data_IF_922210134842
#
_entry.id   IF_922210134842
#
_cell.length_a   1.000
_cell.length_b   1.000
_cell.length_c   1.000
_cell.angle_alpha   90.00
_cell.angle_beta   90.00
_cell.angle_gamma   90.00
#
_symmetry.space_group_name_H-M   'P 1'
#
loop_
_entity.id
_entity.type
_entity.pdbx_description
1 polymer ?
#
# COMPACT_ATOMS: atom_id res chain seq x y z
N UNK A 1 23.05 -21.29 62.28
CA UNK A 1 22.55 -20.86 63.83
C UNK A 1 20.82 -20.96 63.45
N UNK A 2 20.29 -22.17 64.32
CA UNK A 2 18.61 -22.46 64.63
C UNK A 2 18.13 -21.89 65.30
N UNK A 3 16.86 -20.99 65.43
CA UNK A 3 16.43 -21.39 66.02
C UNK A 3 14.48 -21.44 66.10
N UNK A 4 14.28 -22.57 66.44
CA UNK A 4 12.98 -23.76 66.81
C UNK A 4 12.10 -22.73 67.64
N UNK A 5 10.93 -22.32 67.35
CA UNK A 5 9.85 -22.04 68.70
C UNK A 5 8.76 -22.73 68.02
N UNK A 6 8.43 -23.70 69.56
CA UNK A 6 7.69 -24.76 69.25
C UNK A 6 6.49 -23.18 70.36
N UNK A 7 5.42 -23.74 69.86
CA UNK A 7 4.23 -23.26 70.84
C UNK A 7 3.28 -24.58 70.99
N UNK A 8 2.47 -24.37 72.02
CA UNK A 8 1.79 -25.79 72.85
C UNK A 8 0.18 -25.26 72.32
N UNK A 9 -0.59 -26.27 72.41
CA UNK A 9 -1.97 -26.41 72.34
C UNK A 9 -2.38 -26.90 73.50
N UNK A 10 -3.23 -26.25 74.03
CA UNK A 10 -4.31 -26.94 74.97
C UNK A 10 -5.27 -26.02 74.60
N UNK A 11 -6.96 -26.81 74.38
CA UNK A 11 -7.84 -27.30 75.25
C UNK A 11 -9.24 -26.48 74.71
N UNK A 12 -10.00 -27.71 74.31
CA UNK A 12 -11.40 -27.93 74.51
C UNK A 12 -12.80 -26.40 74.35
N UNK A 13 -13.46 -27.10 73.62
CA UNK A 13 -15.00 -27.35 73.85
C UNK A 13 -15.85 -26.98 72.67
N UNK A 14 -16.87 -27.78 73.08
CA UNK A 14 -17.93 -27.63 71.35
C UNK A 14 -18.97 -26.84 71.80
N UNK A 15 -19.43 -25.76 70.86
CA UNK A 15 -20.47 -24.69 70.77
C UNK A 15 -21.11 -25.28 69.27
N UNK A 16 -22.05 -25.84 69.39
CA UNK A 16 -22.90 -25.83 67.88
C UNK A 16 -23.17 -24.56 67.24
N UNK A 17 -23.20 -23.94 66.36
CA UNK A 17 -23.15 -22.38 65.85
C UNK A 17 -23.79 -22.78 64.36
N UNK A 18 -25.00 -22.22 64.86
CA UNK A 18 -25.88 -22.64 63.33
C UNK A 18 -24.84 -21.92 61.92
N UNK A 19 -24.67 -22.44 60.78
CA UNK A 19 -24.31 -21.94 59.13
C UNK A 19 -24.98 -21.35 59.07
N UNK A 20 -25.78 -19.51 58.55
CA UNK A 20 -26.61 -19.31 58.13
C UNK A 20 -25.36 -18.90 56.55
N UNK A 21 -26.00 -19.40 55.75
CA UNK A 21 -25.29 -19.03 54.31
C UNK A 21 -25.68 -17.96 54.13
N UNK A 22 -25.07 -17.17 53.81
CA UNK A 22 -25.37 -15.83 52.89
C UNK A 22 -24.68 -16.41 51.49
N UNK A 23 -25.84 -16.34 50.95
CA UNK A 23 -25.39 -15.96 49.27
C UNK A 23 -25.52 -14.81 48.65
N UNK A 24 -23.82 -14.12 48.82
CA UNK A 24 -23.57 -13.29 48.23
C UNK A 24 -23.71 -12.96 46.71
N UNK A 25 -24.07 -11.59 46.00
CA UNK A 25 -24.48 -11.76 44.59
C UNK A 25 -23.05 -12.31 44.04
N UNK A 26 -23.47 -13.55 42.90
CA UNK A 26 -22.31 -13.31 42.20
C UNK A 26 -22.07 -12.78 40.79
N UNK A 27 -21.49 -11.37 41.15
CA UNK A 27 -21.62 -10.24 40.34
C UNK A 27 -20.91 -10.99 38.66
N UNK A 28 -21.61 -11.52 38.17
CA UNK A 28 -20.86 -12.08 36.64
C UNK A 28 -20.44 -10.39 36.17
N UNK A 29 -19.49 -10.08 35.73
CA UNK A 29 -18.41 -9.34 34.69
C UNK A 29 -18.94 -9.63 33.91
N UNK A 30 -20.01 -8.85 33.36
CA UNK A 30 -20.33 -9.32 31.68
C UNK A 30 -19.00 -8.41 31.02
N UNK A 31 -17.98 -9.32 30.39
CA UNK A 31 -16.90 -8.76 29.60
C UNK A 31 -17.88 -7.67 28.43
N UNK A 32 -17.27 -6.21 28.60
CA UNK A 32 -18.26 -5.49 27.50
C UNK A 32 -16.80 -5.48 27.10
N UNK A 33 -16.97 -6.40 25.56
CA UNK A 33 -16.52 -6.43 24.11
C UNK A 33 -16.63 -5.34 23.68
N UNK A 34 -14.75 -4.52 24.09
CA UNK A 34 -14.53 -3.31 23.49
C UNK A 34 -14.75 -3.30 22.22
N UNK A 35 -15.85 -2.37 21.22
CA UNK A 35 -15.95 -2.29 19.73
C UNK A 35 -14.57 -2.51 19.27
N UNK A 36 -14.47 -3.58 18.53
CA UNK A 36 -12.96 -3.99 17.69
C UNK A 36 -12.78 -2.74 17.17
N UNK A 37 -11.26 -2.48 18.02
CA UNK A 37 -10.59 -1.11 17.96
C UNK A 37 -10.64 -0.03 16.56
N UNK A 38 -11.08 1.25 16.66
CA UNK A 38 -10.83 2.06 15.44
C UNK A 38 -9.22 2.16 14.83
N UNK A 39 -8.58 0.91 14.75
CA UNK A 39 -7.30 1.61 13.83
C UNK A 39 -7.83 2.81 12.88
N UNK A 40 -6.20 3.33 12.49
CA UNK A 40 -6.47 3.97 11.32
C UNK A 40 -7.54 3.71 10.38
N UNK A 41 -8.12 4.48 9.99
CA UNK A 41 -8.69 4.53 8.63
C UNK A 41 -8.10 3.98 7.47
N UNK A 42 -8.71 2.75 6.65
CA UNK A 42 -7.84 2.44 5.49
C UNK A 42 -7.95 3.63 4.53
N UNK A 43 -6.82 3.90 3.55
CA UNK A 43 -6.26 4.49 2.67
C UNK A 43 -6.74 4.04 1.53
N UNK A 44 -7.28 5.47 0.70
CA UNK A 44 -8.13 5.03 -0.30
C UNK A 44 -7.00 5.60 -1.56
N UNK A 45 -6.27 4.42 -2.32
CA UNK A 45 -5.44 4.78 -3.21
C UNK A 45 -5.57 4.62 -4.73
N UNK A 46 -5.73 5.80 -5.56
CA UNK A 46 -6.45 5.53 -6.87
C UNK A 46 -5.23 5.28 -7.89
N UNK A 47 -5.39 3.81 -8.38
CA UNK A 47 -4.34 3.01 -9.25
C UNK A 47 -4.56 3.62 -10.49
N UNK A 48 -3.44 4.37 -10.93
CA UNK A 48 -3.08 5.14 -12.07
C UNK A 48 -4.01 6.28 -12.24
N UNK A 49 -4.57 6.76 -11.07
CA UNK A 49 -5.45 7.72 -11.31
C UNK A 49 -7.18 7.55 -11.26
N UNK A 50 -7.00 6.10 -11.16
CA UNK A 50 -8.46 5.30 -11.12
C UNK A 50 -9.28 5.49 -12.63
N UNK A 51 -8.38 4.20 -12.86
CA UNK A 51 -8.33 3.42 -14.83
C UNK A 51 -9.38 3.10 -15.06
N UNK A 52 -10.21 2.65 -13.75
CA UNK A 52 -11.78 2.65 -14.64
C UNK A 52 -13.38 3.85 -14.97
N UNK A 53 -12.59 4.58 -14.60
CA UNK A 53 -13.09 5.83 -14.72
C UNK A 53 -12.97 7.08 -15.91
N UNK A 54 -11.60 7.09 -15.87
CA UNK A 54 -10.61 8.21 -16.65
C UNK A 54 -9.62 7.48 -17.20
N UNK A 55 -8.94 7.40 -18.35
CA UNK A 55 -7.79 7.19 -19.16
C UNK A 55 -6.16 7.38 -18.09
N UNK A 56 -6.33 5.90 -18.00
CA UNK A 56 -5.18 5.75 -17.22
C UNK A 56 -3.88 6.53 -17.21
N UNK A 57 -3.21 6.48 -15.86
CA UNK A 57 -1.88 7.79 -15.90
C UNK A 57 -1.94 8.51 -16.77
N UNK A 58 -3.03 9.43 -16.38
CA UNK A 58 -2.76 10.63 -16.96
C UNK A 58 -3.20 12.06 -16.02
N UNK A 59 -3.03 13.37 -16.52
CA UNK A 59 -3.28 14.27 -15.47
C UNK A 59 -4.34 14.30 -15.47
N UNK A 60 -5.40 14.21 -16.23
CA UNK A 60 -7.13 14.28 -16.02
C UNK A 60 -7.22 13.39 -14.71
N UNK A 61 -6.63 12.05 -15.13
CA UNK A 61 -7.13 11.04 -14.05
C UNK A 61 -6.96 11.63 -12.45
N UNK A 62 -5.33 11.99 -12.61
CA UNK A 62 -5.17 12.42 -11.33
C UNK A 62 -5.99 13.77 -11.15
N UNK A 63 -5.86 14.62 -11.49
CA UNK A 63 -7.16 15.90 -11.03
C UNK A 63 -8.54 15.58 -10.56
N UNK A 64 -8.95 14.28 -11.77
CA UNK A 64 -10.20 13.90 -11.10
C UNK A 64 -10.11 13.19 -9.28
N UNK A 65 -9.15 12.07 -9.68
CA UNK A 65 -8.67 11.61 -8.23
C UNK A 65 -8.82 12.69 -6.87
N UNK A 66 -8.01 13.69 -6.98
CA UNK A 66 -7.71 14.47 -6.16
C UNK A 66 -9.14 15.28 -6.11
N UNK A 67 -10.21 15.99 -6.81
CA UNK A 67 -11.66 16.39 -7.04
C UNK A 67 -11.73 15.49 -6.28
N UNK A 68 -12.09 14.10 -6.40
CA UNK A 68 -12.87 13.27 -5.20
C UNK A 68 -12.25 12.92 -3.89
N UNK A 69 -11.19 13.15 -3.77
CA UNK A 69 -10.36 13.27 -1.89
C UNK A 69 -9.78 11.91 -1.69
N UNK A 70 -9.37 11.27 -2.63
CA UNK A 70 -8.73 10.45 -2.54
C UNK A 70 -7.27 10.41 -1.37
N UNK A 71 -6.93 9.67 -0.65
CA UNK A 71 -5.64 9.54 0.33
C UNK A 71 -4.20 9.26 -0.83
N UNK A 72 -4.52 8.64 -1.64
CA UNK A 72 -2.88 8.50 -2.42
C UNK A 72 -3.41 8.39 -3.81
N UNK A 73 -2.68 9.12 -4.87
CA UNK A 73 -2.06 8.84 -6.21
C UNK A 73 -1.51 7.83 -6.38
N UNK A 74 -1.67 6.57 -7.20
CA UNK A 74 -0.64 5.91 -7.49
C UNK A 74 -0.15 5.54 -9.42
N UNK A 75 1.06 5.56 -9.56
CA UNK A 75 1.26 5.92 -10.94
C UNK A 75 2.83 5.36 -11.09
N UNK A 76 2.60 4.72 -12.32
CA UNK A 76 4.03 4.12 -13.27
C UNK A 76 4.93 4.58 -13.79
N UNK A 77 6.05 4.82 -13.55
CA UNK A 77 7.59 5.04 -13.94
C UNK A 77 7.94 4.32 -14.97
N UNK A 78 8.25 4.84 -16.35
CA UNK A 78 9.49 4.23 -17.33
C UNK A 78 10.16 5.84 -17.29
N UNK A 79 11.05 5.47 -18.46
CA UNK A 79 12.02 6.34 -18.61
C UNK A 79 12.62 6.31 -19.98
N UNK A 80 13.09 7.78 -20.68
CA UNK A 80 12.91 7.63 -22.14
C UNK A 80 14.16 7.26 -22.42
N UNK A 81 14.49 7.20 -23.61
CA UNK A 81 16.18 7.25 -23.81
C UNK A 81 17.07 8.13 -23.74
N UNK A 82 16.50 9.17 -23.72
CA UNK A 82 16.80 10.80 -23.25
C UNK A 82 17.12 10.88 -21.41
N UNK A 83 16.75 10.02 -20.64
CA UNK A 83 16.61 10.06 -19.59
C UNK A 83 15.38 10.89 -18.99
N UNK A 84 14.24 10.94 -19.51
CA UNK A 84 13.03 11.58 -18.70
C UNK A 84 12.51 10.65 -18.28
N UNK A 85 11.79 10.79 -16.74
CA UNK A 85 10.69 10.17 -16.18
C UNK A 85 9.35 10.57 -16.73
N UNK A 86 9.08 9.07 -17.29
CA UNK A 86 7.32 9.59 -18.34
C UNK A 86 6.21 8.77 -17.06
N UNK A 87 5.29 8.61 -17.17
CA UNK A 87 3.71 8.07 -16.69
C UNK A 87 3.26 7.24 -17.63
N UNK A 88 3.42 6.00 -17.32
CA UNK A 88 2.94 4.99 -18.28
C UNK A 88 2.84 3.59 -17.51
N UNK A 89 2.01 2.95 -17.60
CA UNK A 89 1.78 1.05 -17.04
C UNK A 89 2.68 0.36 -17.83
N UNK A 90 2.57 0.08 -19.37
CA UNK A 90 3.21 -0.79 -20.20
C UNK A 90 4.55 -0.30 -20.24
N UNK A 91 5.54 -0.95 -20.72
CA UNK A 91 6.91 -0.42 -21.29
C UNK A 91 6.99 -0.05 -22.71
N UNK A 92 5.85 -0.39 -23.38
CA UNK A 92 5.37 -0.33 -25.29
C UNK A 92 4.40 1.34 -24.62
N UNK A 93 4.04 1.74 -25.74
CA UNK A 93 2.86 2.96 -26.05
C UNK A 93 1.70 2.26 -26.93
N UNK A 94 1.64 0.77 -27.54
CA UNK A 94 0.93 0.46 -27.51
C UNK A 94 -0.46 0.11 -27.64
N UNK A 95 -1.30 -0.07 -26.06
CA UNK A 95 -2.88 -0.38 -25.08
C UNK A 95 -3.12 0.94 -25.41
N UNK A 96 -2.36 2.02 -24.22
CA UNK A 96 -2.92 3.29 -24.09
C UNK A 96 -2.93 4.64 -25.01
N UNK A 97 -2.37 4.43 -26.22
CA UNK A 97 -1.93 5.85 -26.42
C UNK A 97 -2.02 5.62 -28.36
N UNK A 98 -2.31 6.50 -28.86
CA UNK A 98 -1.82 6.66 -30.42
C UNK A 98 -0.57 6.29 -30.62
N UNK A 99 0.86 6.08 -30.31
CA UNK A 99 1.57 5.26 -30.62
C UNK A 99 2.05 4.11 -30.40
N UNK A 100 2.76 3.31 -30.84
CA UNK A 100 3.89 2.32 -30.90
C UNK A 100 5.12 1.85 -30.48
N UNK A 101 5.14 1.06 -29.59
CA UNK A 101 7.35 0.72 -29.56
C UNK A 101 7.51 0.69 -28.24
N UNK A 102 8.41 0.97 -27.73
CA UNK A 102 8.97 0.78 -26.46
C UNK A 102 8.95 2.37 -25.79
N UNK A 103 8.92 2.72 -24.75
CA UNK A 103 9.30 3.91 -24.12
C UNK A 103 10.57 4.30 -24.19
N UNK A 104 11.39 3.28 -23.66
CA UNK A 104 12.73 3.27 -23.70
C UNK A 104 13.26 3.73 -25.07
N UNK A 105 13.02 3.91 -25.81
CA UNK A 105 13.53 3.64 -27.47
C UNK A 105 13.10 5.36 -27.74
N UNK A 106 12.11 6.12 -27.32
CA UNK A 106 12.13 7.45 -27.80
C UNK A 106 12.52 8.20 -26.73
N UNK A 107 12.79 9.71 -27.50
CA UNK A 107 13.37 10.80 -26.59
C UNK A 107 11.88 11.49 -26.35
N UNK A 108 11.85 12.30 -24.94
CA UNK A 108 10.75 12.67 -24.45
C UNK A 108 10.10 13.91 -25.54
N UNK A 109 10.73 14.31 -26.64
CA UNK A 109 10.50 15.59 -27.40
C UNK A 109 9.27 14.78 -28.45
N UNK A 110 9.83 13.04 -28.71
CA UNK A 110 8.53 12.26 -29.70
C UNK A 110 7.73 11.78 -28.77
N UNK A 111 7.22 12.29 -27.96
CA UNK A 111 5.74 11.96 -26.68
C UNK A 111 5.02 13.10 -27.32
N UNK A 112 5.70 14.22 -27.72
CA UNK A 112 4.63 15.48 -27.64
C UNK A 112 3.34 15.39 -27.97
N UNK A 113 3.36 14.58 -29.36
CA UNK A 113 2.14 14.36 -30.13
C UNK A 113 1.28 13.25 -29.66
N UNK A 114 2.09 12.34 -28.95
CA UNK A 114 1.29 11.04 -28.47
C UNK A 114 0.05 11.47 -27.31
N UNK A 115 -1.17 10.64 -28.28
CA UNK A 115 -2.10 11.35 -27.27
C UNK A 115 -2.47 9.61 -26.24
N UNK A 116 -3.04 9.85 -25.33
CA UNK A 116 -3.63 9.04 -24.56
C UNK A 116 -4.75 8.52 -24.83
N UNK A 117 -5.44 7.08 -24.68
CA UNK A 117 -6.62 6.57 -24.65
C UNK A 117 -7.57 6.33 -23.75
N UNK A 118 -8.55 6.61 -24.09
CA UNK A 118 -9.46 5.78 -23.11
C UNK A 118 -9.52 4.74 -22.95
N UNK A 119 -10.35 4.07 -22.17
CA UNK A 119 -10.23 2.55 -21.84
C UNK A 119 -11.21 1.55 -22.55
N UNK A 120 -12.10 2.42 -23.29
CA UNK A 120 -12.64 1.80 -24.57
C UNK A 120 -12.17 2.45 -26.05
N UNK A 121 -10.84 3.07 -26.28
CA UNK A 121 -9.97 2.78 -26.92
C UNK A 121 -10.17 4.63 -27.87
N UNK A 122 -10.78 5.68 -27.46
CA UNK A 122 -11.50 7.05 -27.95
C UNK A 122 -10.14 7.32 -27.49
N UNK A 123 -9.49 8.31 -28.36
CA UNK A 123 -8.55 9.45 -28.27
C UNK A 123 -8.74 10.79 -27.45
N UNK A 124 -7.91 10.97 -26.39
CA UNK A 124 -8.00 12.22 -25.60
C UNK A 124 -7.25 13.15 -26.31
N UNK A 125 -7.25 14.56 -25.58
CA UNK A 125 -6.50 15.50 -25.93
C UNK A 125 -5.17 15.47 -24.27
N UNK A 126 -4.90 14.50 -23.57
CA UNK A 126 -4.18 14.00 -22.52
C UNK A 126 -2.67 13.33 -23.21
N UNK A 127 -1.87 13.98 -23.15
CA UNK A 127 -0.16 13.66 -23.60
C UNK A 127 0.00 12.54 -22.36
N UNK A 128 1.15 11.71 -22.74
CA UNK A 128 1.70 10.91 -21.64
C UNK A 128 2.56 12.08 -20.81
N UNK A 129 2.26 11.88 -19.45
CA UNK A 129 2.51 13.20 -18.47
C UNK A 129 4.17 12.88 -18.22
N UNK A 130 5.13 13.78 -18.44
CA UNK A 130 6.66 13.24 -17.51
C UNK A 130 5.87 13.43 -15.96
N UNK A 131 6.72 12.63 -15.40
CA UNK A 131 6.89 12.62 -13.79
C UNK A 131 6.94 14.04 -12.97
N UNK A 132 7.22 14.58 -13.54
CA UNK A 132 7.86 16.56 -13.32
C UNK A 132 6.49 17.02 -13.38
N UNK A 133 5.34 16.93 -14.11
CA UNK A 133 4.22 17.23 -14.49
C UNK A 133 3.45 16.56 -12.91
N UNK A 134 3.45 15.39 -12.80
CA UNK A 134 2.43 14.94 -11.60
C UNK A 134 3.04 15.02 -10.69
N UNK A 135 3.91 15.53 -10.08
CA UNK A 135 4.76 16.12 -8.81
C UNK A 135 4.21 17.60 -9.29
N UNK A 136 4.39 18.59 -9.86
CA UNK A 136 3.57 19.56 -9.93
C UNK A 136 2.22 19.69 -9.60
N UNK A 137 1.35 18.75 -10.09
CA UNK A 137 -0.09 19.04 -10.03
C UNK A 137 -0.16 18.69 -8.37
N UNK A 138 0.85 17.42 -7.79
CA UNK A 138 0.28 17.07 -6.64
C UNK A 138 0.89 17.79 -5.07
N UNK A 139 1.90 18.88 -5.73
CA UNK A 139 2.82 19.57 -4.53
C UNK A 139 1.64 20.34 -3.88
N UNK A 140 0.38 21.10 -4.42
CA UNK A 140 -0.50 21.96 -3.67
C UNK A 140 -1.24 21.25 -2.64
N UNK A 141 -1.22 20.13 -2.67
CA UNK A 141 -2.36 19.04 -2.41
C UNK A 141 -1.54 18.13 -0.87
N UNK A 142 -2.17 17.57 -0.01
CA UNK A 142 -1.83 16.79 1.04
C UNK A 142 -1.64 15.12 0.76
N UNK A 143 -2.10 15.15 -0.76
CA UNK A 143 -1.75 13.16 -0.88
C UNK A 143 -0.95 12.37 -1.15
N UNK A 144 -0.95 11.60 -0.66
CA UNK A 144 0.80 10.47 -0.93
C UNK A 144 0.73 10.28 -2.48
N UNK A 145 2.07 9.75 -2.53
CA UNK A 145 2.62 9.61 -3.67
C UNK A 145 3.02 8.23 -3.60
N UNK A 146 2.27 7.24 -4.65
CA UNK A 146 2.89 6.18 -4.53
C UNK A 146 3.37 5.68 -6.43
N UNK A 147 4.89 6.33 -6.89
CA UNK A 147 5.60 5.99 -7.48
C UNK A 147 5.81 4.57 -7.82
N UNK A 148 5.31 3.81 -9.31
CA UNK A 148 5.98 2.24 -9.54
C UNK A 148 6.79 2.42 -10.20
N UNK A 149 8.39 2.38 -10.15
CA UNK A 149 9.47 1.97 -10.61
C UNK A 149 9.31 0.92 -11.26
N UNK A 150 8.98 0.91 -13.15
CA UNK A 150 8.69 -0.03 -13.78
C UNK A 150 9.86 -0.60 -14.76
N UNK A 151 10.15 -1.55 -15.34
CA UNK A 151 11.21 -2.41 -15.99
C UNK A 151 10.76 -2.28 -17.89
N UNK A 152 12.07 -2.23 -18.46
CA UNK A 152 12.00 -2.29 -20.05
C UNK A 152 10.87 -3.44 -20.64
N UNK A 153 10.59 -3.59 -21.91
CA UNK A 153 9.97 -4.08 -22.46
C UNK A 153 10.85 -5.67 -22.45
N UNK A 154 11.97 -5.76 -22.16
CA UNK A 154 12.83 -6.53 -21.94
C UNK A 154 12.78 -7.15 -20.60
N UNK A 155 12.19 -6.79 -19.57
CA UNK A 155 12.08 -6.84 -18.45
C UNK A 155 13.20 -6.10 -17.60
N UNK A 156 13.99 -5.84 -18.12
CA UNK A 156 15.25 -4.70 -17.47
C UNK A 156 15.31 -3.76 -16.61
N UNK A 157 15.70 -3.62 -15.50
CA UNK A 157 16.10 -1.95 -14.94
C UNK A 157 16.18 -1.00 -16.11
N UNK A 158 15.94 0.29 -15.76
CA UNK A 158 16.48 1.25 -16.00
C UNK A 158 17.78 1.89 -15.54
N UNK A 159 18.95 2.22 -15.68
CA UNK A 159 19.96 2.81 -14.92
C UNK A 159 19.79 4.31 -14.85
N UNK A 160 20.05 4.27 -13.34
CA UNK A 160 19.60 5.62 -12.71
C UNK A 160 18.20 6.20 -12.80
N UNK A 161 17.31 5.26 -13.11
CA UNK A 161 15.75 5.50 -12.46
C UNK A 161 15.49 6.16 -11.20
N UNK A 162 16.27 5.40 -10.22
CA UNK A 162 15.92 5.57 -9.13
C UNK A 162 16.39 6.98 -8.27
N UNK A 163 18.22 7.16 -8.61
CA UNK A 163 18.28 8.50 -8.53
C UNK A 163 17.32 9.33 -8.99
N UNK A 164 17.27 9.63 -10.16
CA UNK A 164 16.50 10.87 -11.18
C UNK A 164 14.84 10.65 -10.18
N UNK A 165 14.31 9.91 -9.83
CA UNK A 165 13.12 9.64 -9.04
C UNK A 165 12.99 9.90 -7.69
N UNK A 166 14.04 9.83 -7.25
CA UNK A 166 14.60 10.82 -5.90
C UNK A 166 15.25 12.52 -5.69
N UNK A 167 15.54 12.51 -6.62
CA UNK A 167 15.84 13.76 -7.14
C UNK A 167 14.91 14.56 -6.84
N UNK A 168 13.94 14.40 -8.19
CA UNK A 168 12.53 14.69 -8.74
C UNK A 168 11.48 14.99 -7.32
N UNK A 169 11.31 14.28 -6.80
CA UNK A 169 10.83 14.02 -5.29
C UNK A 169 11.72 15.56 -4.46
N UNK A 170 13.08 15.03 -4.26
CA UNK A 170 13.52 15.85 -3.06
C UNK A 170 13.48 17.57 -3.30
N UNK A 171 13.11 17.44 -5.10
CA UNK A 171 13.50 19.48 -5.39
C UNK A 171 12.19 19.83 -5.16
N UNK A 172 10.65 18.98 -4.69
CA UNK A 172 9.81 19.68 -4.78
C UNK A 172 9.20 19.13 -3.18
N UNK A 173 10.00 18.97 -2.08
CA UNK A 173 9.72 18.67 -1.20
C UNK A 173 8.85 17.63 -0.39
N UNK A 174 8.77 16.66 -1.76
CA UNK A 174 7.58 15.73 -1.63
C UNK A 174 8.14 13.94 -1.19
N UNK A 175 9.56 14.13 -1.56
CA UNK A 175 10.08 12.79 -0.41
C UNK A 175 9.26 12.03 1.17
N UNK A 176 8.58 12.95 1.78
CA UNK A 176 8.02 12.61 2.85
C UNK A 176 6.88 11.60 2.63
N UNK A 177 5.85 12.65 1.48
CA UNK A 177 5.12 12.06 1.19
C UNK A 177 4.61 11.03 -0.18
N UNK A 178 6.43 10.66 -0.55
CA UNK A 178 6.25 9.40 -1.50
C UNK A 178 6.46 7.96 -0.80
N UNK A 179 6.09 6.87 -1.16
CA UNK A 179 6.15 5.96 -0.72
C UNK A 179 6.88 5.09 -2.74
N UNK A 180 7.87 5.31 -2.72
CA UNK A 180 8.34 4.31 -4.23
C UNK A 180 8.55 3.39 -3.85
N UNK A 181 7.44 2.40 -4.91
CA UNK A 181 6.99 1.09 -5.25
C UNK A 181 7.72 0.32 -6.20
N UNK A 182 7.77 -1.32 -6.05
CA UNK A 182 8.40 -1.87 -7.53
C UNK A 182 8.32 -3.43 -6.91
N UNK A 183 8.41 -4.17 -8.11
CA UNK A 183 8.43 -5.36 -8.08
C UNK A 183 10.03 -6.06 -7.96
N UNK A 184 10.67 -5.57 -8.51
CA UNK A 184 12.26 -5.69 -8.35
C UNK A 184 13.12 -5.35 -6.92
N UNK A 185 13.44 -6.38 -6.20
CA UNK A 185 14.17 -6.08 -4.76
C UNK A 185 15.51 -4.90 -4.95
N UNK A 186 15.91 -5.31 -5.93
CA UNK A 186 17.13 -4.57 -6.60
C UNK A 186 16.70 -3.14 -6.41
N UNK A 187 15.68 -3.07 -7.37
CA UNK A 187 15.07 -1.51 -7.10
C UNK A 187 14.80 -0.65 -5.59
N UNK A 188 14.07 -1.52 -5.04
CA UNK A 188 13.78 -0.97 -3.16
C UNK A 188 15.08 -1.20 -2.88
N UNK A 189 15.95 -2.22 -2.85
CA UNK A 189 17.62 -1.91 -1.99
C UNK A 189 18.14 -0.53 -2.37
N UNK A 190 18.31 -0.55 -3.85
CA UNK A 190 18.77 0.84 -4.21
C UNK A 190 18.63 2.01 -3.67
N UNK A 191 17.22 1.92 -3.76
CA UNK A 191 16.52 3.81 -3.53
C UNK A 191 16.82 3.64 -1.83
N UNK A 192 16.88 2.26 -0.75
CA UNK A 192 17.04 2.19 0.42
C UNK A 192 18.47 3.07 0.89
N UNK A 193 19.27 2.37 -0.32
CA UNK A 193 20.73 3.03 0.14
C UNK A 193 20.99 4.04 -0.33
N UNK A 194 20.53 4.95 -1.42
CA UNK A 194 20.23 6.14 -1.87
C UNK A 194 19.57 7.23 -0.68
N UNK A 195 18.68 6.95 -0.46
CA UNK A 195 17.68 7.56 0.51
C UNK A 195 17.25 6.91 1.87
N UNK A 196 17.77 6.56 2.73
CA UNK A 196 17.32 5.82 3.64
C UNK A 196 15.88 6.25 4.63
N UNK A 197 15.76 6.87 4.70
CA UNK A 197 14.75 7.66 5.62
C UNK A 197 13.45 7.86 4.28
N UNK A 198 13.58 7.37 2.81
CA UNK A 198 12.47 6.92 1.79
C UNK A 198 11.77 5.84 1.85
N UNK A 199 10.05 5.99 2.29
CA UNK A 199 9.02 5.30 2.24
C UNK A 199 9.18 4.43 0.76
N UNK A 200 9.13 3.15 1.08
CA UNK A 200 9.67 2.21 -0.20
C UNK A 200 8.89 1.06 0.09
N UNK A 201 7.83 0.28 -1.12
CA UNK A 201 6.99 -0.17 -0.85
C UNK A 201 7.19 -1.48 -1.51
N UNK A 202 7.46 -2.64 -1.38
CA UNK A 202 7.44 -4.08 -2.34
C UNK A 202 6.27 -4.95 -2.70
N UNK A 203 6.45 -4.62 -3.79
CA UNK A 203 5.43 -5.21 -4.57
C UNK A 203 4.87 -6.71 -4.92
N UNK A 204 4.25 -7.73 -4.17
CA UNK A 204 4.21 -8.95 -4.49
C UNK A 204 2.74 -9.27 -5.42
N UNK A 205 2.96 -10.00 -6.55
CA UNK A 205 2.02 -10.92 -7.27
C UNK A 205 1.37 -11.80 -7.05
N UNK A 206 0.44 -11.81 -7.46
CA UNK A 206 -0.35 -13.84 -7.11
C UNK A 206 0.43 -14.66 -8.16
N UNK A 207 0.88 -14.55 -8.96
CA UNK A 207 1.78 -15.65 -9.75
C UNK A 207 3.05 -16.02 -9.20
N UNK A 208 3.71 -14.83 -8.61
CA UNK A 208 5.02 -15.19 -8.23
C UNK A 208 4.75 -16.08 -7.05
N UNK A 209 4.10 -16.14 -6.07
CA UNK A 209 3.80 -16.36 -4.83
C UNK A 209 3.56 -18.23 -5.05
N UNK A 210 2.49 -17.98 -6.14
CA UNK A 210 1.96 -19.33 -6.49
C UNK A 210 3.42 -20.55 -7.23
N UNK A 211 4.07 -19.88 -8.38
CA UNK A 211 5.45 -20.22 -8.73
C UNK A 211 6.57 -20.63 -7.78
N UNK A 212 6.46 -20.09 -6.51
CA UNK A 212 7.78 -19.99 -5.97
C UNK A 212 7.01 -21.10 -4.60
N UNK A 213 5.58 -21.32 -4.59
CA UNK A 213 4.48 -22.52 -3.46
C UNK A 213 5.75 -22.05 -2.17
N UNK A 214 5.41 -20.32 -1.86
CA UNK A 214 5.52 -19.95 -0.39
C UNK A 214 4.10 -19.80 -0.21
N UNK A 215 4.65 -19.76 1.32
CA UNK A 215 3.24 -18.97 1.95
C UNK A 215 2.90 -17.05 1.98
N UNK A 216 2.26 -16.71 1.79
CA UNK A 216 1.78 -15.61 1.44
C UNK A 216 2.43 -14.17 2.36
N UNK A 217 2.49 -15.08 3.84
CA UNK A 217 3.06 -14.32 5.23
C UNK A 217 5.01 -14.07 4.73
N UNK A 218 5.03 -15.02 3.63
CA UNK A 218 6.57 -15.09 3.79
C UNK A 218 7.18 -13.58 3.21
N UNK A 219 6.05 -13.38 2.27
CA UNK A 219 6.48 -11.40 1.42
C UNK A 219 6.69 -10.60 2.84
N UNK A 220 5.81 -10.95 3.52
CA UNK A 220 6.06 -10.01 4.87
C UNK A 220 7.91 -10.40 5.28
N UNK A 221 8.22 -10.75 5.64
CA UNK A 221 9.56 -11.33 6.07
C UNK A 221 10.71 -10.95 4.67
N UNK A 222 10.02 -11.11 3.24
CA UNK A 222 10.89 -10.75 2.60
C UNK A 222 11.10 -9.21 2.04
N UNK A 223 9.74 -8.52 2.60
CA UNK A 223 9.76 -7.09 2.51
C UNK A 223 10.81 -6.58 3.60
N UNK A 224 10.68 -6.92 4.70
CA UNK A 224 11.54 -6.70 5.49
C UNK A 224 13.13 -6.46 5.58
N UNK A 225 13.49 -7.70 5.23
CA UNK A 225 14.52 -8.45 4.28
C UNK A 225 15.57 -7.22 3.27
N UNK A 226 14.29 -6.54 2.71
CA UNK A 226 14.96 -5.34 1.34
C UNK A 226 14.93 -4.31 2.20
N UNK A 227 14.47 -4.08 3.61
CA UNK A 227 14.12 -2.75 4.37
C UNK A 227 13.43 -2.08 4.05
N UNK A 228 11.99 -2.38 3.33
CA UNK A 228 10.53 -1.62 2.55
C UNK A 228 10.52 -1.62 4.12
N UNK A 229 9.62 0.00 4.08
CA UNK A 229 8.37 0.25 4.82
C UNK A 229 6.99 0.04 4.75
N UNK A 230 6.65 -0.58 3.44
CA UNK A 230 5.24 -1.13 3.02
C UNK A 230 5.50 -2.14 2.35
N UNK A 231 4.29 -3.17 2.33
CA UNK A 231 4.22 -4.33 1.52
C UNK A 231 3.11 -3.96 0.50
N UNK A 232 3.16 -3.99 -0.93
CA UNK A 232 1.70 -4.25 -1.78
C UNK A 232 1.49 -5.39 -2.09
N UNK A 233 0.39 -5.91 -1.86
CA UNK A 233 -0.01 -7.36 -2.11
C UNK A 233 -1.27 -7.59 -2.96
N UNK A 234 -1.19 -8.25 -4.05
CA UNK A 234 -2.60 -8.91 -4.48
C UNK A 234 -3.71 -9.14 -3.80
N UNK A 235 -4.84 -8.36 -3.80
CA UNK A 235 -5.70 -8.97 -2.63
C UNK A 235 -6.17 -10.07 -2.76
N UNK A 236 -5.92 -10.82 -3.64
CA UNK A 236 -6.58 -12.72 -3.16
C UNK A 236 -5.42 -13.52 -2.40
N UNK A 237 -4.39 -12.97 -2.36
CA UNK A 237 -3.43 -13.19 -0.78
C UNK A 237 -3.43 -12.57 0.12
N UNK A 238 -3.97 -11.63 0.21
CA UNK A 238 -4.40 -11.13 2.06
C UNK A 238 -5.57 -11.58 2.53
N UNK A 239 -5.09 -12.31 3.83
CA UNK A 239 -5.67 -12.59 5.03
C UNK A 239 -5.07 -12.02 6.24
N UNK A 240 -5.97 -12.71 7.19
CA UNK A 240 -5.51 -12.56 8.68
C UNK A 240 -4.24 -13.04 9.26
N UNK A 241 -3.43 -13.93 8.43
CA UNK A 241 -2.06 -14.24 8.95
C UNK A 241 -1.12 -13.20 8.15
N UNK A 242 -1.50 -12.64 6.90
CA UNK A 242 -0.64 -12.16 6.62
C UNK A 242 -0.89 -10.52 7.21
N UNK A 243 -1.97 -10.14 7.44
CA UNK A 243 -2.07 -8.66 8.13
C UNK A 243 -1.09 -8.83 9.63
N UNK A 244 -1.78 -9.90 10.54
CA UNK A 244 -1.16 -10.16 11.40
C UNK A 244 0.01 -10.10 11.73
N UNK A 245 1.36 -10.77 10.23
CA UNK A 245 2.62 -10.75 10.25
C UNK A 245 3.24 -9.20 9.80
N UNK A 246 2.59 -8.53 9.60
CA UNK A 246 2.77 -7.35 8.36
C UNK A 246 2.65 -6.14 9.63
N UNK A 247 1.62 -6.01 10.84
CA UNK A 247 1.72 -5.35 11.92
C UNK A 247 2.93 -6.08 12.65
N UNK A 248 2.83 -7.12 13.09
CA UNK A 248 4.54 -7.81 13.82
C UNK A 248 5.33 -7.13 13.37
N UNK A 249 5.70 -7.15 12.25
CA UNK A 249 7.08 -6.73 11.09
C UNK A 249 6.88 -4.72 11.16
N UNK A 250 5.85 -4.36 11.84
CA UNK A 250 5.82 -3.08 11.88
C UNK A 250 5.44 -2.32 10.13
N UNK A 251 5.51 -3.19 9.27
CA UNK A 251 5.15 -2.95 7.55
C UNK A 251 3.62 -2.59 7.26
N UNK A 252 3.50 -1.30 6.41
CA UNK A 252 1.97 -1.37 6.40
C UNK A 252 1.86 -2.16 4.90
N UNK A 253 0.56 -2.42 5.27
CA UNK A 253 -0.29 -3.64 4.33
C UNK A 253 -0.54 -2.88 3.07
N UNK A 254 -0.77 -3.01 2.53
CA UNK A 254 -1.60 -1.93 1.25
C UNK A 254 -2.28 -3.45 0.37
N UNK A 255 -3.26 -3.33 -0.52
CA UNK A 255 -3.74 -4.55 -1.00
C UNK A 255 -4.37 -3.89 -2.69
N UNK A 256 -4.00 -4.51 -3.71
CA UNK A 256 -3.80 -4.09 -5.13
C UNK A 256 -4.17 -5.28 -5.83
N UNK A 257 -5.15 -5.13 -6.69
CA UNK A 257 -6.11 -3.91 -7.18
C UNK A 257 -7.63 -4.51 -7.14
N UNK A 258 -7.73 -3.63 -6.14
CA UNK A 258 -9.54 -4.24 -5.88
C UNK A 258 -10.68 -3.07 -6.22
N UNK A 259 -11.22 -3.91 -7.28
CA UNK A 259 -12.11 -3.63 -7.93
C UNK A 259 -13.64 -3.90 -8.09
N UNK A 260 -13.83 -4.92 -6.99
CA UNK A 260 -15.18 -5.77 -6.68
C UNK A 260 -15.58 -5.15 -5.55
N UNK A 261 -17.09 -4.81 -5.41
CA UNK A 261 -17.62 -4.50 -3.49
C UNK A 261 -17.06 -5.02 -3.07
N UNK A 262 -17.28 -6.61 -3.09
CA UNK A 262 -17.40 -7.72 -2.22
C UNK A 262 -15.35 -7.64 -1.67
N UNK A 263 -14.70 -7.40 -2.33
CA UNK A 263 -13.27 -7.55 -2.27
C UNK A 263 -12.65 -6.29 -1.48
N UNK A 264 -13.58 -5.12 -1.75
CA UNK A 264 -13.15 -3.50 -1.06
C UNK A 264 -13.77 -4.05 0.13
N UNK A 265 -15.41 -4.23 0.11
CA UNK A 265 -15.05 -4.68 1.99
C UNK A 265 -14.79 -5.31 2.58
N UNK A 266 -14.14 -6.49 2.04
CA UNK A 266 -13.33 -7.63 2.87
C UNK A 266 -11.65 -7.08 2.96
N UNK A 267 -11.29 -6.22 2.09
CA UNK A 267 -10.34 -5.29 2.48
C UNK A 267 -10.73 -4.27 4.00
N UNK A 268 -11.30 -3.65 3.71
CA UNK A 268 -11.42 -2.59 4.86
C UNK A 268 -12.10 -3.62 5.87
N UNK A 269 -12.98 -4.37 5.78
CA UNK A 269 -13.80 -5.03 6.92
C UNK A 269 -12.03 -6.27 7.89
N UNK A 270 -10.84 -6.14 6.70
CA UNK A 270 -10.11 -7.11 7.42
C UNK A 270 -8.86 -5.93 8.09
N UNK A 271 -9.09 -4.90 7.88
CA UNK A 271 -8.40 -3.88 8.60
C UNK A 271 -6.89 -3.47 7.45
N UNK A 272 -6.79 -3.94 6.09
CA UNK A 272 -5.38 -3.23 5.76
C UNK A 272 -5.22 -1.67 5.74
N UNK A 273 -4.10 -1.21 5.65
CA UNK A 273 -3.49 -0.05 5.60
C UNK A 273 -3.85 1.01 4.65
N UNK A 274 -4.01 0.05 3.45
CA UNK A 274 -4.22 0.82 1.90
C UNK A 274 -5.39 0.20 0.88
N UNK A 275 -6.38 0.31 0.47
CA UNK A 275 -6.45 -0.05 -0.61
C UNK A 275 -6.58 1.10 -1.86
N UNK A 276 -5.46 -0.08 -3.44
CA UNK A 276 -5.53 0.38 -4.12
C UNK A 276 -6.92 -0.42 -5.12
N UNK A 277 -7.36 0.83 -5.70
CA UNK A 277 -8.33 0.29 -7.04
C UNK A 277 -8.60 1.19 -8.15
N UNK A 278 -9.11 0.59 -9.25
CA UNK A 278 -9.06 1.55 -10.28
C UNK A 278 -10.38 1.94 -10.15
N UNK A 279 -11.30 1.87 -9.03
CA UNK A 279 -12.41 2.13 -8.72
C UNK A 279 -12.55 3.26 -7.41
N UNK A 280 -11.98 4.21 -7.19
CA UNK A 280 -11.35 5.10 -6.40
C UNK A 280 -12.86 5.67 -5.20
N UNK A 281 -13.60 6.22 -6.34
CA UNK A 281 -15.48 6.43 -5.85
C UNK A 281 -15.97 4.93 -5.36
N UNK A 282 -15.59 4.03 -5.24
CA UNK A 282 -16.02 3.02 -5.06
C UNK A 282 -15.74 2.16 -3.40
N UNK A 283 -14.28 2.60 -3.38
CA UNK A 283 -13.70 1.96 -2.03
C UNK A 283 -14.08 3.21 -0.94
N UNK A 284 -14.04 4.71 -1.60
CA UNK A 284 -14.56 5.68 -0.50
C UNK A 284 -16.04 5.83 0.17
N UNK A 285 -16.97 5.46 -1.13
CA UNK A 285 -18.44 4.61 -0.67
C UNK A 285 -18.61 4.00 0.42
N UNK A 286 -17.94 2.96 0.20
CA UNK A 286 -17.64 1.83 1.32
C UNK A 286 -17.01 1.95 2.35
N UNK A 287 -15.96 2.73 2.42
CA UNK A 287 -14.97 3.12 3.40
C UNK A 287 -15.79 4.35 4.60
N UNK A 288 -16.50 5.11 3.89
CA UNK A 288 -17.44 6.14 4.99
C UNK A 288 -18.82 5.58 5.32
N UNK A 289 -18.98 4.35 5.39
CA UNK A 289 -20.29 3.40 6.02
C UNK A 289 -19.71 2.46 7.00
#
# INVERSE_FOLDING_TARGET
MTLSLRVLVSGLGPALGTFRAVLGPLLVLAALESPAGSGPATLVAAHRGGAALWPENSLLAFRQALALGVDALEFDLHMTADGEVVVLHDPTLDRTSTARGPVRDLRLAALASVRLLTRDGAVTDEHVPTFAEVLDLAAPTSVELLPEIKVDAKGQRYDGIEEKVLALLQARGLIARATVQAFQPETIRRLRELEPKARTMFLVARGEVERQRVRPAEAVRRARELGATDLGMNHRLVDAEVLAAARAAGVRLAAWTVNEEADVRRMIDLGVDMVMSDRPDLVKRLRGR
#
